data_IF_985622972691
#
_entry.id   IF_985622972691
#
_cell.length_a   1.000
_cell.length_b   1.000
_cell.length_c   1.000
_cell.angle_alpha   90.00
_cell.angle_beta   90.00
_cell.angle_gamma   90.00
#
_symmetry.space_group_name_H-M   'P 1'
#
loop_
_entity.id
_entity.type
_entity.pdbx_description
1 polymer ?
#
# COMPACT_ATOMS: atom_id res chain seq x y z
N UNK A 1 16.98 21.32 40.52
CA UNK A 1 17.06 20.26 39.01
C UNK A 1 15.78 21.31 38.00
N UNK A 2 15.60 21.72 37.54
CA UNK A 2 14.08 22.31 36.67
C UNK A 2 14.43 21.87 35.24
N UNK A 3 13.16 21.12 35.11
CA UNK A 3 12.54 20.57 33.98
C UNK A 3 12.09 21.66 33.21
N UNK A 4 13.00 21.94 31.82
CA UNK A 4 12.42 22.66 30.93
C UNK A 4 11.26 22.21 29.98
N UNK A 5 10.27 22.82 29.89
CA UNK A 5 9.18 22.37 28.85
C UNK A 5 9.78 23.02 27.24
N UNK A 6 9.81 21.99 26.57
CA UNK A 6 9.92 22.83 24.83
C UNK A 6 8.75 22.27 24.65
N UNK A 7 7.93 23.84 23.87
CA UNK A 7 6.98 23.77 23.68
C UNK A 7 7.41 23.54 22.04
N UNK A 8 6.44 22.81 21.38
CA UNK A 8 6.77 22.56 19.72
C UNK A 8 5.12 23.70 19.27
N UNK A 9 5.47 24.50 18.41
CA UNK A 9 4.97 25.19 17.73
C UNK A 9 4.04 24.10 16.34
N UNK A 10 2.93 24.28 16.26
CA UNK A 10 1.81 23.51 15.76
C UNK A 10 2.34 24.62 13.79
N UNK A 11 2.68 23.89 13.37
CA UNK A 11 2.42 25.13 11.62
C UNK A 11 1.46 24.23 11.05
N UNK A 12 0.57 24.85 11.08
CA UNK A 12 -0.41 25.34 9.85
C UNK A 12 -0.01 25.32 8.31
N UNK A 13 -0.12 24.49 7.53
CA UNK A 13 0.34 24.57 6.27
C UNK A 13 -1.32 25.10 5.49
N UNK A 14 -1.03 26.42 5.20
CA UNK A 14 -2.02 26.93 4.18
C UNK A 14 -1.73 26.94 2.50
N UNK A 15 -2.22 26.05 2.29
CA UNK A 15 -2.57 25.97 0.45
C UNK A 15 -3.23 26.94 -0.27
N UNK A 16 -1.92 28.11 -0.64
CA UNK A 16 -2.75 28.61 -1.67
C UNK A 16 -3.39 28.31 -2.88
N UNK A 17 -4.33 28.76 -3.20
CA UNK A 17 -4.65 28.05 -4.94
C UNK A 17 -3.98 29.66 -6.00
N UNK A 18 -2.96 28.97 -6.40
CA UNK A 18 -2.35 30.00 -7.70
C UNK A 18 -3.71 29.43 -9.41
N UNK A 19 -4.53 30.15 -9.75
CA UNK A 19 -4.91 30.11 -10.47
C UNK A 19 -3.27 30.73 -12.04
N UNK A 20 -3.28 29.67 -12.38
CA UNK A 20 -2.56 29.67 -14.08
C UNK A 20 -3.16 29.11 -15.08
N UNK A 21 -3.60 29.87 -16.12
CA UNK A 21 -4.39 29.20 -17.78
C UNK A 21 -3.26 28.54 -18.32
N UNK A 22 -3.85 27.52 -18.86
CA UNK A 22 -3.41 27.52 -19.85
C UNK A 22 -1.86 26.19 -20.66
N UNK A 23 -1.64 25.15 -20.54
CA UNK A 23 -1.17 23.74 -20.85
C UNK A 23 -1.77 22.67 -20.51
N UNK A 24 -2.60 22.15 -21.91
CA UNK A 24 -2.53 20.82 -22.01
C UNK A 24 -1.92 19.68 -21.59
N UNK A 25 -2.01 19.08 -20.69
CA UNK A 25 -1.41 17.37 -20.57
C UNK A 25 -2.46 16.48 -19.54
N UNK A 26 -3.11 15.82 -20.07
CA UNK A 26 -3.85 14.78 -19.91
C UNK A 26 -3.32 14.06 -18.72
N UNK A 27 -4.27 14.56 -17.84
CA UNK A 27 -3.83 13.59 -16.18
C UNK A 27 -5.06 13.09 -15.96
N UNK A 28 -4.76 11.83 -16.55
CA UNK A 28 -5.91 10.42 -16.33
C UNK A 28 -6.14 10.26 -14.93
N UNK A 29 -6.96 10.70 -15.02
CA UNK A 29 -7.96 10.06 -13.56
C UNK A 29 -7.85 8.69 -13.75
N UNK A 30 -7.68 7.79 -13.39
CA UNK A 30 -8.30 6.76 -13.00
C UNK A 30 -9.66 6.35 -12.65
N UNK A 31 -10.71 5.87 -13.65
CA UNK A 31 -11.85 5.98 -13.55
C UNK A 31 -12.12 4.53 -14.02
N UNK A 32 -11.94 3.48 -12.85
CA UNK A 32 -13.02 2.02 -13.44
C UNK A 32 -14.04 1.55 -13.13
N UNK A 33 -14.59 1.97 -14.30
CA UNK A 33 -16.09 2.01 -14.75
C UNK A 33 -16.21 0.52 -15.26
N UNK A 34 -16.40 -0.69 -14.85
CA UNK A 34 -16.62 -1.72 -15.34
C UNK A 34 -17.81 -2.10 -15.66
N UNK A 35 -18.33 -1.57 -17.04
CA UNK A 35 -19.98 -1.69 -18.23
C UNK A 35 -19.03 -3.02 -19.03
N UNK A 36 -19.82 -4.43 -18.91
CA UNK A 36 -19.47 -5.37 -19.83
C UNK A 36 -20.16 -5.15 -20.80
N UNK A 37 -19.38 -4.14 -21.83
CA UNK A 37 -20.08 -4.38 -23.22
C UNK A 37 -19.09 -5.13 -24.21
N UNK A 38 -19.82 -6.50 -24.91
CA UNK A 38 -19.45 -7.31 -25.57
C UNK A 38 -18.97 -6.32 -26.92
N UNK A 39 -18.01 -5.77 -27.37
CA UNK A 39 -17.04 -5.11 -28.14
C UNK A 39 -16.15 -5.88 -28.94
N UNK A 40 -16.63 -6.65 -29.95
CA UNK A 40 -15.23 -7.42 -30.09
C UNK A 40 -14.24 -6.24 -31.05
N UNK A 41 -13.27 -5.94 -30.60
CA UNK A 41 -11.69 -5.27 -30.70
C UNK A 41 -10.85 -5.84 -31.01
N UNK A 42 -10.49 -5.48 -32.41
CA UNK A 42 -8.84 -5.97 -32.93
C UNK A 42 -7.90 -5.48 -31.41
N UNK A 43 -7.24 -6.78 -31.33
CA UNK A 43 -6.26 -6.85 -30.43
C UNK A 43 -4.53 -5.58 -30.85
N UNK A 44 -4.53 -4.05 -30.34
CA UNK A 44 -3.35 -3.57 -30.61
C UNK A 44 -2.68 -4.19 -29.35
N UNK A 45 -1.64 -4.60 -29.69
CA UNK A 45 -1.13 -5.74 -28.30
C UNK A 45 -0.33 -5.02 -27.75
N UNK A 46 -0.63 -3.65 -26.70
CA UNK A 46 0.03 -3.03 -25.76
C UNK A 46 0.42 -4.12 -24.73
N UNK A 47 1.40 -4.59 -24.48
CA UNK A 47 2.18 -5.40 -23.53
C UNK A 47 1.44 -4.78 -22.30
N UNK A 48 0.48 -5.69 -21.67
CA UNK A 48 0.24 -4.92 -19.74
C UNK A 48 1.21 -5.03 -19.03
N UNK A 49 1.50 -3.92 -18.56
CA UNK A 49 2.46 -3.61 -17.69
C UNK A 49 2.22 -3.71 -16.05
N UNK A 50 3.23 -4.08 -15.40
CA UNK A 50 3.03 -4.59 -14.31
C UNK A 50 3.57 -3.10 -13.53
N UNK A 51 3.17 -2.30 -12.47
CA UNK A 51 3.71 -0.98 -11.59
C UNK A 51 3.81 -1.28 -10.67
N UNK A 52 5.16 -0.85 -9.66
CA UNK A 52 5.18 -0.50 -8.36
C UNK A 52 4.88 0.61 -7.95
N UNK A 53 3.70 0.37 -7.46
CA UNK A 53 2.80 1.75 -6.69
C UNK A 53 3.84 2.96 -5.82
N UNK A 54 4.00 2.04 -4.98
CA UNK A 54 5.21 2.37 -3.60
C UNK A 54 6.32 1.71 -3.07
N UNK A 55 7.28 2.61 -2.84
CA UNK A 55 8.12 1.47 -1.97
C UNK A 55 8.29 2.18 -0.58
N UNK A 56 8.66 1.80 0.56
CA UNK A 56 8.50 2.16 1.99
C UNK A 56 9.67 1.76 2.88
N UNK A 57 10.43 2.54 3.14
CA UNK A 57 11.35 2.16 4.11
C UNK A 57 11.06 2.44 5.40
N UNK A 58 9.88 1.31 5.57
CA UNK A 58 9.17 1.26 6.97
C UNK A 58 10.17 0.76 8.57
N UNK A 59 10.59 0.11 8.17
CA UNK A 59 11.81 -0.72 9.38
C UNK A 59 13.06 -0.61 8.98
N UNK A 60 13.71 0.11 9.11
CA UNK A 60 15.07 0.75 9.49
C UNK A 60 15.89 -0.02 10.54
N UNK A 61 16.70 -0.89 10.32
CA UNK A 61 17.36 -2.10 11.11
C UNK A 61 16.28 -2.60 12.33
N UNK A 62 14.79 -2.72 11.36
CA UNK A 62 13.51 -3.01 12.67
C UNK A 62 13.07 -3.94 12.48
N UNK A 63 13.55 -5.04 11.67
CA UNK A 63 13.16 -6.48 11.32
C UNK A 63 13.16 -7.22 12.57
N UNK A 64 12.17 -7.62 13.03
CA UNK A 64 11.95 -8.55 14.12
C UNK A 64 13.19 -9.83 13.72
N UNK A 65 13.61 -10.45 14.80
CA UNK A 65 14.64 -11.66 14.43
C UNK A 65 14.36 -13.30 13.73
N UNK A 66 12.81 -13.28 14.21
CA UNK A 66 12.19 -14.29 13.15
C UNK A 66 10.96 -13.94 13.00
N UNK A 67 11.00 -13.41 11.75
CA UNK A 67 9.91 -12.31 10.62
C UNK A 67 9.78 -13.46 9.30
N UNK A 68 8.74 -13.15 9.27
CA UNK A 68 7.50 -13.42 7.36
C UNK A 68 8.17 -14.58 7.09
N UNK A 69 8.97 -15.77 7.90
CA UNK A 69 9.11 -16.83 6.54
C UNK A 69 10.75 -16.62 6.41
N UNK A 70 11.52 -15.40 6.43
CA UNK A 70 12.99 -15.26 5.89
C UNK A 70 13.97 -15.54 7.22
N UNK A 71 13.05 -16.45 8.30
CA UNK A 71 14.58 -17.07 9.04
C UNK A 71 14.87 -15.96 9.55
N UNK A 72 16.12 -16.06 10.50
CA UNK A 72 17.34 -15.22 11.61
C UNK A 72 17.31 -14.06 10.53
N UNK A 73 16.86 -12.86 10.75
CA UNK A 73 17.10 -11.79 9.80
C UNK A 73 16.99 -10.33 10.84
N UNK A 74 17.18 -10.44 11.97
CA UNK A 74 17.17 -9.61 13.12
C UNK A 74 18.09 -8.39 12.75
N UNK A 75 17.58 -7.20 12.78
CA UNK A 75 17.84 -5.69 12.65
C UNK A 75 18.72 -5.44 11.44
N UNK A 76 17.81 -6.50 10.26
CA UNK A 76 18.03 -5.94 8.85
C UNK A 76 16.49 -4.72 8.60
N UNK A 77 17.11 -4.43 7.66
CA UNK A 77 15.73 -3.28 6.77
C UNK A 77 14.33 -4.23 6.28
N UNK A 78 13.61 -3.33 6.68
CA UNK A 78 12.22 -4.35 5.78
C UNK A 78 11.64 -2.80 4.88
N UNK A 79 11.29 -3.19 3.78
CA UNK A 79 10.90 -2.57 2.42
C UNK A 79 9.60 -3.22 1.72
N UNK A 80 8.61 -2.98 2.42
CA UNK A 80 7.17 -3.34 1.94
C UNK A 80 7.31 -1.87 0.64
N UNK A 81 7.16 -2.97 -0.91
CA UNK A 81 6.35 -2.44 -2.13
C UNK A 81 5.14 -2.97 -2.31
N UNK A 82 4.79 -2.24 -3.25
CA UNK A 82 2.67 -2.45 -3.18
C UNK A 82 3.31 -2.54 -4.78
N UNK A 83 2.22 -3.55 -5.56
CA UNK A 83 2.03 -3.81 -6.78
C UNK A 83 0.81 -3.34 -7.16
N UNK A 84 0.84 -2.99 -8.85
CA UNK A 84 -0.98 -2.87 -9.00
C UNK A 84 -1.58 -4.29 -9.46
N UNK A 85 -1.28 -5.03 -9.22
CA UNK A 85 -1.48 -6.31 -9.61
C UNK A 85 -0.87 -7.56 -8.48
N UNK A 86 -1.93 -8.85 -8.63
CA UNK A 86 -1.22 -9.43 -6.98
C UNK A 86 -0.57 -10.34 -8.07
N UNK A 87 0.36 -10.92 -6.79
CA UNK A 87 1.76 -12.12 -6.78
C UNK A 87 0.40 -13.42 -7.04
N UNK A 88 1.12 -14.47 -7.53
CA UNK A 88 0.63 -16.08 -6.67
C UNK A 88 1.10 -16.21 -5.63
N UNK A 89 0.31 -17.32 -5.01
CA UNK A 89 0.62 -17.73 -3.44
C UNK A 89 2.35 -18.27 -3.33
N UNK A 90 2.82 -18.06 -2.90
CA UNK A 90 4.30 -18.35 -2.87
C UNK A 90 4.78 -17.79 -1.42
N UNK A 91 5.48 -19.16 -0.84
CA UNK A 91 6.11 -19.05 0.61
C UNK A 91 6.97 -17.90 0.91
N UNK A 92 8.02 -18.28 -0.38
CA UNK A 92 8.90 -17.44 -0.29
C UNK A 92 9.07 -16.69 -2.08
N UNK A 93 9.39 -15.70 -2.52
CA UNK A 93 9.91 -14.86 -3.43
C UNK A 93 11.46 -15.34 -3.86
N UNK A 94 11.97 -15.16 -4.91
CA UNK A 94 13.14 -15.48 -5.16
C UNK A 94 13.75 -13.96 -4.90
N UNK A 95 14.91 -13.67 -3.61
CA UNK A 95 14.99 -12.26 -3.45
C UNK A 95 16.19 -11.44 -4.79
N UNK A 96 16.56 -12.67 -5.87
CA UNK A 96 17.23 -11.83 -6.56
C UNK A 96 16.72 -11.31 -8.11
N UNK A 97 15.34 -11.50 -8.21
CA UNK A 97 14.58 -10.50 -9.17
C UNK A 97 14.53 -8.74 -8.52
N UNK A 98 14.74 -8.67 -7.54
CA UNK A 98 14.46 -7.15 -6.94
C UNK A 98 16.00 -6.58 -6.50
N UNK A 99 15.95 -5.43 -7.05
CA UNK A 99 17.50 -4.62 -6.51
C UNK A 99 16.73 -3.20 -6.31
N UNK A 100 17.40 -2.67 -4.98
CA UNK A 100 17.55 -1.69 -4.78
C UNK A 100 18.46 -0.69 -5.06
N UNK A 101 18.06 0.65 -5.06
CA UNK A 101 18.91 1.44 -5.93
C UNK A 101 19.34 2.47 -4.77
N UNK A 102 20.53 3.14 -4.93
CA UNK A 102 21.24 3.96 -3.80
C UNK A 102 21.09 5.27 -4.40
N UNK A 103 21.13 6.55 -3.53
CA UNK A 103 21.39 7.77 -3.65
C UNK A 103 22.49 7.70 -4.10
N UNK A 104 23.94 7.19 -3.86
CA UNK A 104 25.44 6.88 -4.27
C UNK A 104 25.38 6.42 -6.06
N UNK A 105 24.25 5.69 -6.76
CA UNK A 105 24.47 4.66 -7.78
C UNK A 105 24.77 3.92 -7.46
N UNK A 106 24.75 3.26 -5.75
CA UNK A 106 25.29 2.04 -5.79
C UNK A 106 23.80 1.32 -5.49
N UNK A 107 23.78 -0.34 -5.98
CA UNK A 107 22.73 -1.30 -5.56
C UNK A 107 22.99 -2.04 -4.40
N UNK A 108 21.66 -2.14 -3.79
CA UNK A 108 22.17 -3.37 -2.64
C UNK A 108 20.97 -4.26 -3.15
N UNK A 109 21.54 -5.51 -2.72
CA UNK A 109 21.16 -6.93 -3.30
C UNK A 109 19.44 -7.08 -1.65
N UNK A 110 18.91 -7.83 -2.23
CA UNK A 110 17.70 -8.22 -1.69
C UNK A 110 18.06 -9.75 -0.95
N UNK A 111 18.31 -9.60 0.61
CA UNK A 111 18.57 -11.46 1.16
C UNK A 111 17.23 -11.83 1.23
N UNK A 112 15.74 -11.52 1.33
CA UNK A 112 14.68 -12.31 1.51
C UNK A 112 13.40 -11.66 0.68
N UNK A 113 12.69 -12.02 0.50
CA UNK A 113 11.49 -10.95 -0.59
C UNK A 113 10.40 -12.21 -0.15
N UNK A 114 9.23 -12.27 0.55
CA UNK A 114 7.87 -12.37 1.04
C UNK A 114 6.94 -11.86 0.93
N UNK A 115 5.44 -12.26 0.87
CA UNK A 115 4.46 -11.68 0.59
C UNK A 115 3.81 -11.45 1.99
N UNK A 116 4.58 -12.48 2.98
CA UNK A 116 3.74 -12.37 4.73
C UNK A 116 4.30 -10.83 5.29
N UNK A 117 3.83 -10.52 5.79
CA UNK A 117 2.26 -10.45 6.55
C UNK A 117 1.07 -10.78 5.80
N UNK A 118 0.76 -9.81 4.54
CA UNK A 118 0.18 -9.59 3.71
C UNK A 118 -0.27 -10.99 2.64
N UNK A 119 -0.07 -12.14 2.85
CA UNK A 119 -0.66 -13.57 2.34
C UNK A 119 -1.64 -13.58 1.89
N UNK A 120 -2.79 -12.99 2.34
CA UNK A 120 -4.00 -13.24 1.88
C UNK A 120 -4.51 -13.10 0.50
N UNK A 121 -5.50 -13.69 0.23
CA UNK A 121 -5.84 -13.70 -1.00
C UNK A 121 -6.11 -12.37 -2.07
N UNK A 122 -6.26 -11.06 -1.43
CA UNK A 122 -6.78 -10.12 -1.94
C UNK A 122 -5.24 -8.61 -1.86
N UNK A 123 -4.49 -9.47 -1.17
CA UNK A 123 -3.50 -8.77 -0.04
C UNK A 123 -2.50 -9.22 -0.93
N UNK A 124 -1.87 -9.98 -1.84
CA UNK A 124 -0.89 -10.49 -2.29
C UNK A 124 -0.62 -9.73 -3.40
N UNK A 125 -0.33 -8.17 -3.03
CA UNK A 125 0.43 -7.46 -4.14
C UNK A 125 1.17 -6.46 -3.28
N UNK A 126 1.64 -6.91 -1.79
CA UNK A 126 2.41 -6.40 -1.01
C UNK A 126 3.28 -7.16 -1.19
N UNK A 127 4.80 -6.64 -0.75
CA UNK A 127 5.90 -7.65 -1.22
C UNK A 127 6.86 -7.70 0.21
N UNK A 128 7.21 -7.57 0.95
CA UNK A 128 8.27 -7.34 1.85
C UNK A 128 9.35 -7.73 1.72
N UNK A 129 10.05 -7.06 1.13
CA UNK A 129 12.05 -7.11 0.44
C UNK A 129 12.36 -6.80 2.19
N UNK A 130 13.23 -7.86 2.47
CA UNK A 130 14.60 -7.72 3.59
C UNK A 130 15.87 -7.93 2.67
N UNK A 131 16.83 -6.90 3.86
CA UNK A 131 17.90 -6.36 3.67
C UNK A 131 18.99 -5.67 4.05
N UNK A 132 20.26 -4.72 3.49
CA UNK A 132 20.32 -3.81 4.21
C UNK A 132 20.64 -2.85 3.05
N UNK A 133 19.29 -1.75 3.18
CA UNK A 133 19.32 -0.77 1.86
C UNK A 133 19.24 0.33 2.58
N UNK A 134 19.58 0.73 3.86
CA UNK A 134 19.85 2.02 4.57
C UNK A 134 21.12 2.51 4.81
N UNK A 135 22.11 3.17 4.72
CA UNK A 135 23.52 3.24 5.22
C UNK A 135 23.58 4.61 5.99
N UNK A 136 24.78 5.28 6.05
CA UNK A 136 24.92 6.01 6.62
C UNK A 136 25.46 7.81 5.52
N UNK A 137 24.23 7.84 5.04
CA UNK A 137 24.26 8.86 4.07
C UNK A 137 24.25 8.42 2.55
N UNK A 138 23.76 7.15 2.95
CA UNK A 138 23.26 6.69 1.33
C UNK A 138 21.92 5.89 1.74
N UNK A 139 20.76 6.69 1.27
CA UNK A 139 19.44 6.10 1.53
C UNK A 139 18.94 5.64 0.02
N UNK A 140 18.11 4.64 0.18
CA UNK A 140 17.63 4.11 -0.78
C UNK A 140 16.74 4.88 -1.44
N UNK A 141 16.94 4.65 -2.61
CA UNK A 141 15.87 5.84 -3.68
C UNK A 141 15.48 5.41 -4.69
N UNK A 142 15.45 3.69 -5.27
CA UNK A 142 14.10 3.40 -6.01
C UNK A 142 14.39 1.85 -5.82
N UNK A 143 13.45 1.09 -6.20
CA UNK A 143 13.62 -0.36 -6.24
C UNK A 143 12.91 -0.82 -7.95
N UNK A 144 13.92 -1.74 -8.59
CA UNK A 144 13.52 -2.24 -9.35
C UNK A 144 13.16 -4.32 -9.67
N UNK A 145 12.16 -4.26 -10.48
CA UNK A 145 12.50 -5.96 -10.83
C UNK A 145 12.59 -6.30 -12.02
N UNK A 146 14.25 -6.89 -11.84
CA UNK A 146 15.02 -7.60 -12.53
C UNK A 146 15.17 -8.24 -13.26
N UNK A 147 14.09 -9.08 -12.49
CA UNK A 147 13.83 -10.98 -13.31
C UNK A 147 12.69 -11.21 -12.86
N UNK A 148 12.21 -12.51 -13.73
CA UNK A 148 10.94 -12.66 -13.98
C UNK A 148 10.00 -12.94 -12.46
N UNK A 149 9.20 -12.09 -12.64
CA UNK A 149 8.07 -12.16 -11.28
C UNK A 149 6.64 -12.41 -12.11
N UNK A 150 5.78 -13.32 -12.10
CA UNK A 150 5.07 -13.32 -13.04
C UNK A 150 3.37 -12.90 -12.02
N UNK A 151 2.76 -12.22 -12.04
CA UNK A 151 1.05 -11.98 -11.64
C UNK A 151 0.17 -13.61 -11.90
N UNK A 152 -0.91 -13.18 -10.47
CA UNK A 152 -1.85 -13.82 -10.95
C UNK A 152 -2.42 -14.01 -12.46
N UNK A 153 -2.51 -13.05 -13.28
CA UNK A 153 -3.01 -13.08 -14.66
C UNK A 153 -1.86 -13.39 -15.88
N UNK A 154 -0.71 -13.91 -14.87
CA UNK A 154 0.73 -14.50 -15.66
C UNK A 154 1.05 -12.88 -16.84
N UNK A 155 1.00 -11.85 -16.33
CA UNK A 155 1.89 -10.76 -16.63
C UNK A 155 3.04 -10.44 -15.67
N UNK A 156 4.12 -10.85 -16.94
CA UNK A 156 5.94 -10.46 -16.00
C UNK A 156 5.83 -9.24 -15.23
N UNK A 157 6.30 -8.96 -14.50
CA UNK A 157 6.37 -7.41 -13.41
C UNK A 157 7.94 -7.33 -14.48
N UNK A 158 8.93 -8.05 -14.37
CA UNK A 158 10.33 -7.59 -14.73
C UNK A 158 9.90 -6.12 -15.76
N UNK A 159 11.23 -5.42 -15.24
CA UNK A 159 11.23 -4.15 -15.77
C UNK A 159 10.30 -2.82 -14.82
N UNK A 160 9.78 -3.31 -14.27
CA UNK A 160 8.77 -2.69 -13.26
C UNK A 160 9.78 -1.59 -12.05
N UNK A 161 9.34 -0.52 -11.82
CA UNK A 161 10.85 0.62 -11.56
C UNK A 161 9.78 1.38 -10.76
N UNK A 162 9.95 1.46 -9.42
CA UNK A 162 9.83 3.43 -8.60
C UNK A 162 10.58 3.70 -8.51
N UNK A 163 11.18 5.30 -8.97
CA UNK A 163 12.23 5.70 -8.52
C UNK A 163 12.04 6.60 -7.20
N UNK A 164 11.45 6.71 -6.00
CA UNK A 164 11.13 6.87 -4.85
C UNK A 164 10.82 6.04 -3.77
N UNK A 165 12.00 6.32 -2.83
CA UNK A 165 11.63 5.03 -1.59
C UNK A 165 11.46 6.23 -0.87
N UNK A 166 10.28 6.18 -0.07
CA UNK A 166 9.25 6.92 1.09
C UNK A 166 10.02 6.69 2.17
N UNK A 167 10.59 7.46 3.10
CA UNK A 167 11.34 6.99 4.48
C UNK A 167 10.01 6.89 5.76
N UNK A 168 10.43 6.52 6.24
CA UNK A 168 9.47 6.19 7.74
C UNK A 168 8.52 7.50 8.23
N UNK A 169 9.74 8.54 8.43
CA UNK A 169 9.19 10.12 8.80
C UNK A 169 8.06 10.49 7.96
N UNK A 170 7.89 10.08 6.87
CA UNK A 170 6.68 10.64 5.80
C UNK A 170 5.41 10.36 6.42
N UNK A 171 5.42 8.81 7.29
CA UNK A 171 4.28 8.39 7.73
C UNK A 171 3.61 7.38 7.29
N UNK A 172 3.07 6.47 6.69
CA UNK A 172 2.29 5.92 5.70
C UNK A 172 0.99 6.62 5.22
N UNK A 173 0.66 6.08 3.87
CA UNK A 173 -0.05 6.85 2.74
C UNK A 173 -1.05 5.44 2.74
N UNK A 174 -2.09 5.66 1.76
CA UNK A 174 -3.37 4.99 1.42
C UNK A 174 -2.52 4.85 -0.24
N UNK A 175 -1.85 3.82 -0.91
CA UNK A 175 -1.77 3.93 -2.27
C UNK A 175 -2.36 3.22 -3.31
N UNK A 176 -3.64 2.56 -2.60
CA UNK A 176 -4.84 1.58 -3.39
C UNK A 176 -5.75 1.12 -2.13
N UNK A 177 -7.06 1.41 -3.19
CA UNK A 177 -8.13 1.71 -2.49
C UNK A 177 -9.10 0.77 -3.32
N UNK A 178 -9.42 -0.46 -3.13
CA UNK A 178 -10.69 -1.22 -3.72
C UNK A 178 -11.75 -1.92 -3.47
N UNK A 179 -12.87 -1.64 -4.22
CA UNK A 179 -14.45 -2.16 -3.95
C UNK A 179 -14.25 -3.22 -3.85
N UNK A 180 -14.86 -4.50 -3.16
CA UNK A 180 -15.81 -5.47 -3.11
C UNK A 180 -17.03 -5.67 -2.69
N UNK A 181 -17.81 -5.98 -3.68
CA UNK A 181 -19.25 -6.74 -2.86
C UNK A 181 -19.01 -7.89 -2.30
N UNK A 182 -19.51 -8.07 -1.46
CA UNK A 182 -18.99 -9.52 -0.30
C UNK A 182 -19.53 -10.77 -1.30
N UNK A 183 -20.10 -10.86 -2.35
CA UNK A 183 -20.08 -11.96 -3.18
C UNK A 183 -18.56 -12.07 -3.86
N UNK A 184 -17.93 -11.05 -4.55
CA UNK A 184 -16.92 -10.81 -5.01
C UNK A 184 -15.71 -11.11 -4.38
N UNK A 185 -15.55 -11.33 -3.19
CA UNK A 185 -14.27 -11.14 -2.55
C UNK A 185 -13.74 -12.81 -2.69
N UNK A 186 -12.34 -12.78 -3.49
CA UNK A 186 -11.62 -14.07 -3.62
C UNK A 186 -11.44 -15.11 -3.22
N UNK A 187 -11.76 -16.26 -3.12
CA UNK A 187 -11.70 -17.06 -2.29
C UNK A 187 -10.21 -17.51 -1.65
N UNK A 188 -10.60 -17.60 -0.65
CA UNK A 188 -9.63 -17.70 0.58
C UNK A 188 -8.76 -16.14 1.15
N UNK A 189 -10.28 -15.19 1.01
CA UNK A 189 -10.08 -14.06 1.80
C UNK A 189 -10.60 -14.37 3.48
N UNK A 190 -9.92 -13.64 3.94
CA UNK A 190 -10.39 -13.45 5.40
C UNK A 190 -11.51 -12.32 5.80
N UNK A 191 -12.52 -12.51 5.17
CA UNK A 191 -13.69 -11.68 5.51
C UNK A 191 -13.50 -11.01 7.15
N UNK A 192 -13.34 -10.29 7.80
CA UNK A 192 -14.44 -10.26 8.82
C UNK A 192 -15.23 -8.84 9.36
N UNK A 193 -15.54 -8.55 8.06
CA UNK A 193 -16.66 -7.63 8.02
C UNK A 193 -18.10 -8.69 9.00
N UNK A 194 -18.63 -7.83 9.50
CA UNK A 194 -20.03 -8.42 9.83
C UNK A 194 -21.09 -8.82 8.35
N UNK A 195 -22.00 -9.95 8.91
CA UNK A 195 -22.99 -10.36 7.81
C UNK A 195 -23.70 -9.56 7.34
N UNK A 196 -24.14 -8.46 7.99
CA UNK A 196 -25.27 -7.53 7.25
C UNK A 196 -24.77 -6.14 6.28
N UNK A 197 -22.69 -6.72 5.93
CA UNK A 197 -21.96 -5.50 5.18
C UNK A 197 -22.52 -5.98 3.79
N UNK A 198 -22.46 -4.82 3.39
CA UNK A 198 -23.11 -4.30 1.83
C UNK A 198 -21.85 -4.96 0.63
N UNK A 199 -20.76 -3.79 1.24
CA UNK A 199 -19.81 -4.03 0.49
C UNK A 199 -18.47 -3.61 1.59
N UNK A 200 -17.36 -3.86 1.25
CA UNK A 200 -16.00 -3.79 1.51
C UNK A 200 -15.33 -2.56 0.57
N UNK A 201 -14.50 -1.47 1.62
CA UNK A 201 -13.42 -0.92 0.80
C UNK A 201 -12.24 -1.35 1.73
N UNK A 202 -11.59 -2.25 0.64
CA UNK A 202 -10.06 -2.29 0.96
C UNK A 202 -9.21 -1.79 0.77
N UNK A 203 -8.50 -0.82 2.01
CA UNK A 203 -6.85 0.14 1.31
C UNK A 203 -5.86 -1.17 1.52
N UNK A 204 -5.12 -0.16 1.10
CA UNK A 204 -3.22 -0.61 0.88
C UNK A 204 -2.30 0.28 0.90
N UNK A 205 -1.66 0.38 1.86
CA UNK A 205 -0.91 1.48 2.87
C UNK A 205 0.58 1.17 2.33
N UNK A 206 1.30 1.90 2.35
CA UNK A 206 2.53 2.41 1.63
C UNK A 206 3.51 0.55 2.97
N UNK A 207 2.92 0.96 4.03
CA UNK A 207 3.61 0.38 4.93
C UNK A 207 2.51 -0.45 6.12
N UNK A 208 2.81 -0.90 7.02
CA UNK A 208 2.12 -1.75 8.07
C UNK A 208 1.67 -0.54 8.85
N UNK A 209 0.48 -0.09 8.92
CA UNK A 209 -0.34 0.50 10.23
C UNK A 209 -0.96 0.26 11.26
N UNK A 210 -0.33 1.08 12.26
CA UNK A 210 -1.25 1.60 13.75
C UNK A 210 -1.30 2.56 14.07
N UNK A 211 -2.20 2.73 14.90
CA UNK A 211 -2.62 3.87 15.60
C UNK A 211 -1.34 4.42 16.01
N UNK A 212 -1.44 5.58 16.69
CA UNK A 212 -0.10 6.75 17.53
C UNK A 212 0.54 5.64 18.62
N UNK A 213 1.41 5.19 18.31
CA UNK A 213 2.23 4.86 19.31
C UNK A 213 2.21 2.98 19.15
N UNK A 214 2.23 3.17 18.07
CA UNK A 214 2.28 1.67 17.88
C UNK A 214 0.58 0.22 18.40
N UNK A 215 -0.32 0.99 18.77
CA UNK A 215 -1.68 1.00 19.28
C UNK A 215 -2.13 0.16 17.97
N UNK A 216 -3.03 -1.29 18.06
CA UNK A 216 -4.43 -1.30 17.45
C UNK A 216 -5.64 -0.20 17.35
N UNK A 217 -5.81 -0.63 15.29
CA UNK A 217 -6.69 0.27 14.98
C UNK A 217 -8.21 0.72 15.93
N UNK A 218 -8.58 1.52 16.44
CA UNK A 218 -9.76 2.24 16.94
C UNK A 218 -10.92 2.76 16.52
N UNK A 219 -12.25 2.94 16.84
CA UNK A 219 -13.15 3.29 16.54
C UNK A 219 -12.84 5.34 15.93
N UNK A 220 -11.50 5.90 16.82
CA UNK A 220 -11.35 6.82 16.19
C UNK A 220 -10.62 6.60 14.78
N UNK A 221 -9.91 5.87 14.22
CA UNK A 221 -9.65 5.39 12.78
C UNK A 221 -10.77 5.12 12.05
N UNK A 222 -11.80 4.63 12.75
CA UNK A 222 -13.15 4.06 11.54
C UNK A 222 -13.86 5.63 11.17
N UNK A 223 -13.33 6.24 12.22
CA UNK A 223 -14.49 7.78 12.55
C UNK A 223 -14.04 9.04 11.59
N UNK A 224 -12.43 8.83 11.69
CA UNK A 224 -11.60 9.52 11.02
C UNK A 224 -11.25 9.10 9.66
N UNK A 225 -11.77 8.43 9.12
CA UNK A 225 -11.65 7.99 7.89
C UNK A 225 -12.94 8.08 6.81
N UNK A 226 -13.07 8.62 5.78
CA UNK A 226 -14.53 9.17 4.75
C UNK A 226 -14.36 8.75 3.60
N UNK A 227 -15.43 7.77 3.45
CA UNK A 227 -15.34 7.15 1.73
C UNK A 227 -16.60 8.49 1.34
N UNK A 228 -16.30 9.21 0.04
CA UNK A 228 -17.09 10.10 -1.07
C UNK A 228 -17.47 9.03 -1.80
N UNK A 229 -18.96 9.11 -2.29
CA UNK A 229 -19.67 8.04 -2.98
C UNK A 229 -20.02 9.05 -4.47
N UNK A 230 -19.73 8.36 -5.72
CA UNK A 230 -20.29 8.70 -7.01
C UNK A 230 -21.51 9.87 -6.84
N UNK A 231 -22.32 9.46 -5.89
CA UNK A 231 -23.49 10.59 -5.11
C UNK A 231 -23.49 11.76 -4.76
N UNK A 232 -21.81 11.97 -4.50
CA UNK A 232 -21.44 13.12 -3.63
C UNK A 232 -21.83 12.98 -1.96
N UNK A 233 -22.14 11.98 -1.48
CA UNK A 233 -22.69 11.33 0.07
C UNK A 233 -20.83 11.35 0.04
N UNK A 234 -20.83 11.50 1.77
CA UNK A 234 -19.53 11.09 2.24
C UNK A 234 -20.18 10.57 3.58
N UNK A 235 -19.76 9.03 3.82
CA UNK A 235 -20.00 7.93 4.59
C UNK A 235 -18.81 7.94 5.65
N UNK A 236 -19.28 7.60 6.53
CA UNK A 236 -18.11 6.51 7.46
C UNK A 236 -18.55 4.62 7.24
N UNK A 237 -17.33 4.23 7.57
CA UNK A 237 -17.52 2.85 7.61
C UNK A 237 -18.72 2.23 8.64
N UNK A 238 -19.45 0.98 8.42
CA UNK A 238 -20.05 0.72 9.85
C UNK A 238 -19.12 -0.22 10.83
N UNK A 239 -18.13 -0.79 10.28
CA UNK A 239 -16.95 -0.97 11.15
C UNK A 239 -15.74 -1.26 10.25
N UNK A 240 -14.73 -1.06 11.15
CA UNK A 240 -13.27 -1.09 10.70
C UNK A 240 -12.85 -2.77 10.87
N UNK A 241 -12.88 -3.84 10.01
CA UNK A 241 -12.05 -4.83 10.07
C UNK A 241 -10.48 -5.09 9.72
N UNK A 242 -9.90 -4.52 10.70
CA UNK A 242 -8.08 -5.00 10.55
C UNK A 242 -7.71 -6.53 11.73
N UNK A 243 -7.15 -6.65 10.48
CA UNK A 243 -7.04 -8.51 11.36
C UNK A 243 -6.16 -8.51 12.30
N UNK A 244 -5.49 -7.47 12.88
CA UNK A 244 -4.15 -8.11 14.07
C UNK A 244 -3.19 -8.74 13.29
N UNK A 245 -3.04 -8.81 12.17
CA UNK A 245 -1.87 -9.23 10.99
C UNK A 245 -0.55 -8.38 11.34
N UNK A 246 -0.99 -6.99 11.53
CA UNK A 246 0.36 -6.47 11.36
C UNK A 246 0.76 -6.19 9.59
N UNK A 247 0.09 -6.32 8.87
CA UNK A 247 -0.36 -5.84 7.58
C UNK A 247 -0.06 -4.34 7.20
N UNK A 248 -0.10 -4.02 5.83
CA UNK A 248 -0.74 -2.83 5.25
C UNK A 248 -2.04 -2.96 4.34
N UNK A 249 -2.71 -3.47 4.96
CA UNK A 249 -4.50 -3.43 4.59
C UNK A 249 -5.47 -3.32 5.71
N UNK A 250 -6.13 -2.48 5.59
CA UNK A 250 -7.46 -2.40 6.21
C UNK A 250 -8.42 -2.33 5.55
N UNK A 251 -9.72 -3.01 6.09
CA UNK A 251 -10.95 -3.34 5.41
C UNK A 251 -12.22 -1.90 6.40
N UNK A 252 -12.84 -1.50 5.42
CA UNK A 252 -13.65 -0.65 5.67
C UNK A 252 -15.40 -0.95 5.15
N UNK A 253 -15.75 -1.66 6.21
CA UNK A 253 -17.21 -2.71 6.41
C UNK A 253 -18.14 -1.60 6.22
N UNK A 254 -19.12 -1.66 4.80
CA UNK A 254 -20.07 -0.75 4.69
C UNK A 254 -21.72 -1.51 4.67
N UNK A 255 -22.11 -0.34 5.53
CA UNK A 255 -23.73 -1.60 5.47
C UNK A 255 -24.87 -0.91 5.06
N UNK A 256 -24.10 0.18 3.94
CA UNK A 256 -25.62 0.34 3.01
C UNK A 256 -24.67 0.70 1.37
N UNK A 257 -25.37 0.59 0.33
CA UNK A 257 -25.63 0.05 -1.03
C UNK A 257 -24.74 1.74 -1.26
N UNK A 258 -23.93 1.69 -2.32
CA UNK A 258 -23.16 2.78 -3.46
C UNK A 258 -21.72 2.49 -3.95
N UNK A 259 -21.73 3.51 -4.60
CA UNK A 259 -20.63 2.93 -5.40
C UNK A 259 -19.74 4.33 -4.95
N UNK A 260 -18.43 3.49 -4.57
CA UNK A 260 -17.65 4.42 -3.54
C UNK A 260 -16.59 5.37 -5.11
N UNK A 261 -16.22 6.50 -4.80
CA UNK A 261 -15.57 7.30 -5.70
C UNK A 261 -14.10 7.74 -4.95
N UNK A 262 -13.94 8.05 -3.82
CA UNK A 262 -12.76 7.99 -3.11
C UNK A 262 -12.65 7.70 -1.40
N UNK A 263 -11.75 7.85 -0.89
CA UNK A 263 -11.55 7.95 0.17
C UNK A 263 -10.38 8.31 1.01
N UNK A 264 -10.60 8.88 1.92
CA UNK A 264 -9.50 9.81 2.94
C UNK A 264 -9.58 9.39 4.64
N UNK A 265 -8.19 9.31 4.38
CA UNK A 265 -7.48 9.01 6.10
C UNK A 265 -7.54 10.64 6.50
N UNK A 266 -8.03 10.84 8.22
CA UNK A 266 -7.71 11.81 8.59
C UNK A 266 -6.06 12.24 9.00
N UNK A 267 -5.31 13.03 8.78
CA UNK A 267 -4.23 13.39 9.34
C UNK A 267 -3.45 13.15 11.08
N UNK A 268 -2.52 11.80 10.89
CA UNK A 268 -2.51 11.96 12.51
C UNK A 268 -2.97 11.05 12.81
N UNK A 269 -3.79 9.97 12.35
CA UNK A 269 -4.48 8.94 12.87
C UNK A 269 -3.87 7.62 13.12
N UNK A 270 -3.22 7.26 11.40
CA UNK A 270 -1.94 6.24 11.14
C UNK A 270 -0.75 6.45 11.53
N UNK A 271 0.06 5.39 12.20
CA UNK A 271 1.16 5.79 12.03
C UNK A 271 2.28 4.29 11.67
#
# INVERSE_FOLDING_TARGET
>A
MALKKLAFAIGTVTWALLTACNGHSDATTAQNTGSAEHGSNTMDGGAESVHILSAFLGLDNGIPGLSFGCGLRGLQDGMPIVLDRRIPVAALLDPSVFVVHRASGAESPVDCATLAPADEAEERRTILLVGEFASDGDSPVGVEIVGTLLTDEGVDAKGALVETVVPLAAGPSIVLAEHYLMSELPTGSTDKCPADTDHIIKTTWEGGVSGPGGTDLDESHRLGTTIEYTSGEIRVAAQLADSFDNDNHVEFCMSAPGEPAAITAGSGLYE
#
